data_IF_416260722047
#
_entry.id   IF_416260722047
#
_cell.length_a   1.000
_cell.length_b   1.000
_cell.length_c   1.000
_cell.angle_alpha   90.00
_cell.angle_beta   90.00
_cell.angle_gamma   90.00
#
_symmetry.space_group_name_H-M   'P 1'
#
loop_
_entity.id
_entity.type
_entity.pdbx_description
1 polymer ?
#
# COMPACT_ATOMS: atom_id res chain seq x y z
N UNK A 1 -39.23 72.02 39.04
CA UNK A 1 -39.37 70.46 38.56
C UNK A 1 -38.82 70.31 36.92
N UNK A 2 -38.12 71.76 36.30
CA UNK A 2 -37.51 71.70 35.00
C UNK A 2 -35.96 70.77 35.09
N UNK A 3 -35.18 70.58 36.54
CA UNK A 3 -33.63 70.32 36.26
C UNK A 3 -33.60 68.65 36.64
N UNK A 4 -34.94 68.04 36.99
CA UNK A 4 -34.92 66.84 36.62
C UNK A 4 -34.82 66.59 35.45
N UNK A 5 -35.75 66.98 34.43
CA UNK A 5 -35.51 66.44 33.31
C UNK A 5 -34.43 66.30 32.57
N UNK A 6 -34.10 67.70 32.47
CA UNK A 6 -32.54 67.69 31.97
C UNK A 6 -31.39 66.80 31.75
N UNK A 7 -31.26 66.29 33.23
CA UNK A 7 -30.55 64.97 33.54
C UNK A 7 -30.69 63.72 33.61
N UNK A 8 -31.89 63.73 32.87
CA UNK A 8 -32.81 62.74 32.21
C UNK A 8 -32.22 62.36 30.88
N UNK A 9 -32.64 63.41 30.27
CA UNK A 9 -32.18 63.38 28.86
C UNK A 9 -30.69 63.84 28.72
N UNK A 10 -29.92 64.03 29.52
CA UNK A 10 -28.77 63.45 29.04
C UNK A 10 -28.18 62.18 29.38
N UNK A 11 -28.62 61.37 30.64
CA UNK A 11 -28.64 59.71 30.60
C UNK A 11 -28.85 59.25 29.10
N UNK A 12 -30.07 59.48 28.79
CA UNK A 12 -30.65 59.01 27.83
C UNK A 12 -29.94 58.94 26.57
N UNK A 13 -29.01 60.39 26.08
CA UNK A 13 -28.31 60.74 25.42
C UNK A 13 -26.93 59.71 25.29
N UNK A 14 -26.44 59.87 26.85
CA UNK A 14 -25.42 58.99 27.13
C UNK A 14 -25.32 57.65 26.09
N UNK A 15 -26.50 57.24 27.13
CA UNK A 15 -27.06 55.54 26.84
C UNK A 15 -27.33 55.48 25.17
N UNK A 16 -27.58 56.46 24.31
CA UNK A 16 -27.73 56.39 22.47
C UNK A 16 -26.43 56.21 22.32
N UNK A 17 -25.62 57.21 22.60
CA UNK A 17 -24.19 57.31 22.28
C UNK A 17 -23.34 55.89 22.28
N UNK A 18 -23.33 55.55 23.85
CA UNK A 18 -22.63 54.36 23.89
C UNK A 18 -23.30 52.88 22.97
N UNK A 19 -24.67 52.99 22.69
CA UNK A 19 -25.54 52.08 21.92
C UNK A 19 -25.13 52.25 20.42
N UNK A 20 -24.82 53.25 19.68
CA UNK A 20 -24.69 53.95 18.27
C UNK A 20 -22.77 53.40 18.56
N UNK A 21 -22.07 53.64 19.13
CA UNK A 21 -20.41 53.61 19.09
C UNK A 21 -20.25 51.77 19.36
N UNK A 22 -21.04 51.47 20.25
CA UNK A 22 -21.09 49.91 20.19
C UNK A 22 -21.91 49.11 19.18
N UNK A 23 -22.30 49.67 18.42
CA UNK A 23 -23.18 49.37 16.86
C UNK A 23 -21.56 49.56 16.11
N UNK A 24 -21.61 50.45 16.10
CA UNK A 24 -20.23 50.70 15.04
C UNK A 24 -18.33 49.98 15.06
N UNK A 25 -18.30 50.02 16.18
CA UNK A 25 -17.49 49.26 16.54
C UNK A 25 -18.05 47.52 16.11
N UNK A 26 -19.22 46.83 16.20
CA UNK A 26 -19.49 45.61 15.86
C UNK A 26 -19.48 45.63 14.43
N UNK A 27 -20.05 46.61 13.62
CA UNK A 27 -20.02 46.62 12.02
C UNK A 27 -18.46 46.98 11.37
N UNK A 28 -17.24 47.33 12.09
CA UNK A 28 -16.45 47.87 11.66
C UNK A 28 -15.59 46.08 12.25
N UNK A 29 -15.82 45.28 13.11
CA UNK A 29 -15.15 44.03 13.00
C UNK A 29 -15.69 42.76 12.48
N UNK A 30 -17.27 43.17 11.59
CA UNK A 30 -17.60 42.62 10.68
C UNK A 30 -17.30 42.45 9.45
N UNK A 31 -16.89 43.83 9.21
CA UNK A 31 -16.51 44.09 7.75
C UNK A 31 -15.21 43.99 7.66
N UNK A 32 -14.01 43.94 8.71
CA UNK A 32 -12.59 42.80 9.22
C UNK A 32 -12.70 41.66 8.92
N UNK A 33 -13.76 40.90 9.59
CA UNK A 33 -13.72 39.39 9.37
C UNK A 33 -14.44 38.68 7.87
N UNK A 34 -15.27 39.88 7.25
CA UNK A 34 -15.74 39.42 5.84
C UNK A 34 -14.37 39.79 4.77
N UNK A 35 -13.22 40.56 5.24
CA UNK A 35 -12.67 41.25 4.57
C UNK A 35 -10.97 40.21 4.48
N UNK A 36 -10.95 39.15 6.07
CA UNK A 36 -9.95 37.84 5.85
C UNK A 36 -11.21 36.91 5.55
N UNK A 37 -12.55 36.80 5.58
CA UNK A 37 -12.96 35.70 4.87
C UNK A 37 -12.78 36.04 2.95
N UNK A 38 -13.25 36.69 2.17
CA UNK A 38 -12.78 37.26 1.17
C UNK A 38 -11.47 36.72 0.52
N UNK A 39 -10.36 37.27 1.21
CA UNK A 39 -8.87 37.38 1.00
C UNK A 39 -8.34 35.98 1.07
N UNK A 40 -9.27 35.18 2.01
CA UNK A 40 -8.63 33.40 2.44
C UNK A 40 -9.68 32.90 1.38
N UNK A 41 -10.55 32.99 1.16
CA UNK A 41 -11.57 32.36 -0.16
C UNK A 41 -10.87 32.59 -1.88
N UNK A 42 -10.37 33.89 -1.86
CA UNK A 42 -9.69 34.53 -3.46
C UNK A 42 -8.06 33.32 -3.67
N UNK A 43 -7.26 33.22 -2.20
CA UNK A 43 -6.42 32.06 -2.06
C UNK A 43 -6.72 31.06 -2.63
N UNK A 44 -8.00 30.26 -1.62
CA UNK A 44 -8.14 29.00 -1.87
C UNK A 44 -8.57 28.73 -3.26
N UNK A 45 -9.43 29.68 -3.85
CA UNK A 45 -9.59 29.80 -5.96
C UNK A 45 -8.45 29.82 -6.65
N UNK A 46 -7.48 30.48 -6.11
CA UNK A 46 -6.09 30.78 -6.72
C UNK A 46 -5.64 29.38 -6.65
N UNK A 47 -5.28 28.42 -5.41
CA UNK A 47 -4.65 27.60 -5.45
C UNK A 47 -4.80 26.37 -6.26
N UNK A 48 -6.64 26.48 -6.32
CA UNK A 48 -7.57 25.26 -6.64
C UNK A 48 -7.28 25.46 -8.86
N UNK A 49 -6.81 27.14 -8.91
CA UNK A 49 -6.53 27.04 -10.43
C UNK A 49 -5.84 26.57 -10.63
N UNK A 50 -4.23 26.82 -10.16
CA UNK A 50 -3.05 26.52 -10.32
C UNK A 50 -2.64 24.74 -9.99
N UNK A 51 -3.70 24.03 -9.11
CA UNK A 51 -3.47 22.35 -9.70
C UNK A 51 -4.32 22.03 -10.85
N UNK A 52 -5.39 22.62 -11.16
CA UNK A 52 -6.22 22.35 -12.23
C UNK A 52 -5.19 23.02 -13.48
N UNK A 53 -4.33 23.54 -14.11
CA UNK A 53 -3.52 23.85 -14.79
C UNK A 53 -2.49 23.04 -14.85
N UNK A 54 -1.68 22.92 -13.18
CA UNK A 54 -0.85 21.65 -13.45
C UNK A 54 -1.10 20.31 -13.88
N UNK A 55 -2.36 19.83 -13.57
CA UNK A 55 -3.31 18.54 -13.65
C UNK A 55 -3.58 19.02 -15.52
N UNK A 56 -3.55 19.86 -16.14
CA UNK A 56 -4.24 20.30 -17.54
C UNK A 56 -2.42 19.78 -18.17
N UNK A 57 -1.72 20.79 -18.06
CA UNK A 57 -0.52 20.17 -18.27
C UNK A 57 0.26 18.57 -17.83
N UNK A 58 -0.21 17.86 -17.37
CA UNK A 58 -0.17 16.20 -17.09
C UNK A 58 -1.00 15.83 -17.78
N UNK A 59 -2.23 15.57 -17.87
CA UNK A 59 -3.15 15.25 -19.38
C UNK A 59 -2.67 15.32 -20.10
N UNK A 60 -2.41 16.16 -20.45
CA UNK A 60 -2.00 17.07 -22.03
C UNK A 60 -0.41 16.05 -22.50
N UNK A 61 0.36 15.72 -21.84
CA UNK A 61 2.12 15.38 -21.51
C UNK A 61 1.54 13.76 -21.62
N UNK A 62 0.58 12.90 -21.07
CA UNK A 62 0.43 11.76 -20.73
C UNK A 62 -0.56 11.25 -22.85
N UNK A 63 -1.39 12.28 -22.49
CA UNK A 63 -2.17 12.17 -23.98
C UNK A 63 -0.98 12.52 -25.24
N UNK A 64 0.05 12.82 -25.17
CA UNK A 64 0.98 12.94 -26.64
C UNK A 64 1.76 11.46 -26.26
N UNK A 65 2.01 10.96 -24.82
CA UNK A 65 2.82 9.79 -24.75
C UNK A 65 2.05 8.29 -25.24
N UNK A 66 0.52 8.44 -25.38
CA UNK A 66 -0.34 7.78 -25.42
C UNK A 66 -0.32 7.47 -27.19
N UNK A 67 -0.20 8.90 -27.17
CA UNK A 67 -0.50 9.07 -29.54
C UNK A 67 1.05 8.37 -29.82
N UNK A 68 2.22 8.74 -28.90
CA UNK A 68 3.33 8.12 -29.31
C UNK A 68 3.66 6.61 -29.38
N UNK A 69 2.91 6.21 -28.56
CA UNK A 69 3.01 4.65 -28.06
C UNK A 69 2.11 4.03 -29.26
N UNK A 70 0.86 4.24 -29.48
CA UNK A 70 0.31 4.45 -30.65
C UNK A 70 0.76 3.99 -32.45
N UNK A 71 1.15 5.09 -32.54
CA UNK A 71 2.06 5.23 -33.29
C UNK A 71 3.18 4.23 -33.72
N UNK A 72 3.83 3.89 -32.53
CA UNK A 72 5.18 2.39 -32.77
C UNK A 72 4.41 1.67 -32.99
N UNK A 73 2.83 0.94 -31.55
CA UNK A 73 2.27 0.15 -31.79
C UNK A 73 1.88 0.21 -33.03
N UNK A 74 1.78 0.52 -34.11
CA UNK A 74 1.26 0.49 -35.48
C UNK A 74 2.02 0.35 -36.47
N UNK A 75 3.33 0.85 -36.29
CA UNK A 75 4.42 0.77 -36.95
C UNK A 75 4.88 -0.71 -36.88
N UNK A 76 5.41 -1.01 -35.51
CA UNK A 76 5.43 -2.71 -34.95
C UNK A 76 4.60 -3.70 -35.59
N UNK A 77 3.46 -3.22 -35.97
CA UNK A 77 2.15 -4.23 -36.81
C UNK A 77 2.45 -3.89 -38.40
N UNK A 78 3.37 -3.52 -38.52
CA UNK A 78 3.16 -3.45 -39.94
C UNK A 78 4.68 -4.06 -40.30
N UNK A 79 5.82 -3.59 -39.55
CA UNK A 79 6.80 -4.93 -39.54
C UNK A 79 6.90 -6.10 -39.46
N UNK A 80 5.35 -6.34 -38.43
CA UNK A 80 5.26 -7.94 -38.04
C UNK A 80 4.60 -8.35 -39.62
N UNK A 81 3.75 -7.79 -40.09
CA UNK A 81 3.11 -7.89 -41.53
C UNK A 81 4.27 -8.22 -42.28
N UNK A 82 5.04 -7.48 -42.75
CA UNK A 82 6.19 -7.80 -43.44
C UNK A 82 7.21 -8.84 -43.52
N UNK A 83 7.36 -8.95 -42.23
CA UNK A 83 8.38 -10.24 -41.97
C UNK A 83 7.32 -11.78 -42.15
N UNK A 84 6.00 -11.67 -42.45
CA UNK A 84 5.37 -12.60 -42.33
C UNK A 84 5.29 -13.01 -43.53
N UNK A 85 4.87 -12.18 -44.30
CA UNK A 85 5.16 -12.35 -45.97
C UNK A 85 6.19 -12.63 -46.10
N UNK A 86 7.65 -12.05 -45.68
CA UNK A 86 8.75 -12.51 -46.31
C UNK A 86 8.48 -14.17 -45.77
N UNK A 87 8.32 -14.24 -44.91
CA UNK A 87 8.38 -15.97 -44.05
C UNK A 87 7.45 -16.64 -45.15
N UNK A 88 6.14 -16.09 -45.08
CA UNK A 88 5.46 -16.70 -46.95
C UNK A 88 5.93 -16.82 -48.01
N UNK A 89 6.51 -15.73 -48.47
CA UNK A 89 7.48 -16.08 -49.81
C UNK A 89 8.46 -16.67 -50.03
N UNK A 90 9.08 -17.16 -48.70
CA UNK A 90 10.52 -17.84 -48.58
C UNK A 90 9.77 -19.75 -48.37
N UNK A 91 8.79 -20.03 -47.93
CA UNK A 91 7.74 -21.10 -47.83
C UNK A 91 7.57 -21.52 -49.36
N UNK A 92 6.54 -20.48 -50.06
CA UNK A 92 6.34 -20.38 -51.09
C UNK A 92 7.47 -20.59 -52.54
N UNK A 93 8.34 -20.66 -51.79
CA UNK A 93 9.50 -20.43 -52.94
C UNK A 93 10.16 -22.02 -52.95
N UNK A 94 10.71 -22.43 -51.70
CA UNK A 94 10.82 -23.94 -50.87
C UNK A 94 9.94 -24.88 -51.43
N UNK A 95 8.72 -24.77 -51.65
CA UNK A 95 7.58 -25.56 -52.18
C UNK A 95 7.72 -25.80 -53.66
N UNK A 96 7.98 -24.32 -54.59
CA UNK A 96 8.15 -24.48 -56.01
C UNK A 96 9.16 -24.86 -55.94
N UNK A 97 10.78 -25.08 -55.54
CA UNK A 97 11.59 -25.82 -55.79
C UNK A 97 12.06 -27.15 -55.96
N UNK A 98 10.91 -27.39 -54.29
CA UNK A 98 10.77 -29.18 -54.39
C UNK A 98 9.97 -29.78 -55.39
N UNK A 99 8.94 -29.23 -55.75
CA UNK A 99 8.33 -29.21 -56.80
C UNK A 99 8.63 -29.35 -58.76
N UNK A 100 10.03 -28.15 -58.77
CA UNK A 100 10.66 -28.81 -60.26
C UNK A 100 11.84 -29.72 -59.83
N UNK A 101 12.10 -29.43 -58.92
CA UNK A 101 13.17 -31.13 -58.73
C UNK A 101 11.99 -32.33 -58.74
N UNK A 102 10.83 -32.30 -58.65
CA UNK A 102 10.22 -33.44 -58.68
C UNK A 102 10.03 -33.77 -60.27
N UNK A 103 9.36 -32.14 -60.73
CA UNK A 103 9.09 -32.78 -62.20
C UNK A 103 10.18 -32.59 -63.49
N UNK A 104 11.67 -32.14 -62.54
CA UNK A 104 13.06 -32.54 -63.29
C UNK A 104 13.23 -33.58 -63.74
N UNK A 105 13.01 -34.47 -62.58
CA UNK A 105 13.18 -36.15 -61.97
C UNK A 105 12.12 -37.08 -62.90
N UNK A 106 11.01 -36.25 -63.27
CA UNK A 106 10.03 -37.14 -63.97
C UNK A 106 10.18 -37.07 -65.26
N UNK A 107 10.77 -35.83 -65.97
CA UNK A 107 11.43 -35.44 -67.63
C UNK A 107 12.19 -36.23 -67.81
N UNK A 108 13.45 -36.62 -66.92
CA UNK A 108 14.38 -37.57 -67.22
C UNK A 108 14.33 -39.05 -67.09
N UNK A 109 12.61 -39.42 -67.40
CA UNK A 109 12.61 -41.10 -67.53
C UNK A 109 12.43 -41.57 -68.32
N UNK A 110 14.09 -41.79 -69.24
CA UNK A 110 14.31 -42.64 -70.11
C UNK A 110 15.92 -43.56 -70.16
N UNK A 111 16.09 -43.80 -68.92
CA UNK A 111 17.45 -44.62 -68.75
C UNK A 111 17.63 -45.13 -67.21
N UNK A 112 18.34 -46.11 -67.06
CA UNK A 112 19.44 -46.69 -65.25
C UNK A 112 19.55 -46.10 -64.74
N UNK A 113 18.91 -45.36 -63.70
CA UNK A 113 20.06 -45.41 -62.42
C UNK A 113 21.16 -44.49 -62.56
N UNK A 114 21.29 -43.31 -62.29
CA UNK A 114 22.05 -42.65 -61.63
C UNK A 114 21.50 -41.70 -60.49
N UNK A 115 21.30 -42.49 -59.63
CA UNK A 115 20.94 -41.90 -58.13
C UNK A 115 21.49 -40.83 -57.03
N UNK A 116 23.07 -41.04 -56.92
CA UNK A 116 23.47 -40.22 -55.89
C UNK A 116 23.33 -38.90 -55.70
N UNK A 117 23.54 -38.10 -56.89
CA UNK A 117 24.18 -36.52 -56.80
C UNK A 117 22.70 -35.97 -56.54
N UNK A 118 21.22 -36.11 -57.21
CA UNK A 118 20.03 -35.28 -56.92
C UNK A 118 19.63 -35.59 -55.17
N UNK A 119 20.23 -36.66 -54.79
CA UNK A 119 19.77 -36.46 -53.56
C UNK A 119 20.40 -35.61 -52.43
N UNK A 120 21.68 -36.09 -52.62
CA UNK A 120 22.70 -34.96 -52.25
C UNK A 120 22.48 -33.50 -52.03
N UNK A 121 21.83 -32.77 -53.02
CA UNK A 121 21.61 -31.66 -53.13
C UNK A 121 20.09 -31.33 -52.33
N UNK A 122 18.95 -32.35 -52.63
CA UNK A 122 18.02 -32.33 -51.60
C UNK A 122 18.13 -32.31 -50.19
N UNK A 123 19.03 -33.05 -49.42
CA UNK A 123 19.38 -33.07 -48.51
C UNK A 123 19.96 -32.15 -47.63
N UNK A 124 20.81 -31.62 -48.85
CA UNK A 124 21.76 -30.07 -48.42
C UNK A 124 20.44 -28.44 -48.37
N UNK A 125 19.76 -28.93 -48.93
CA UNK A 125 18.41 -27.97 -49.12
C UNK A 125 17.92 -27.79 -47.74
N UNK A 126 17.08 -29.02 -47.70
CA UNK A 126 16.97 -29.65 -46.43
C UNK A 126 17.24 -29.15 -45.10
N UNK A 127 18.46 -29.62 -44.70
CA UNK A 127 19.69 -29.87 -44.33
C UNK A 127 19.46 -27.43 -43.18
N UNK A 128 20.02 -27.25 -44.42
CA UNK A 128 20.01 -25.74 -45.01
C UNK A 128 18.52 -24.94 -44.44
N UNK A 129 17.26 -25.52 -44.55
CA UNK A 129 16.40 -25.09 -44.41
C UNK A 129 15.90 -25.11 -42.58
N UNK A 130 16.35 -26.24 -42.36
CA UNK A 130 16.50 -27.10 -41.04
C UNK A 130 17.18 -26.19 -40.13
N UNK A 131 18.32 -25.25 -40.22
CA UNK A 131 19.36 -24.67 -40.08
C UNK A 131 18.96 -23.13 -39.90
N UNK A 132 18.36 -22.78 -41.06
CA UNK A 132 17.84 -21.69 -40.68
C UNK A 132 16.59 -21.05 -40.48
N UNK A 133 15.15 -22.17 -40.14
CA UNK A 133 14.59 -22.09 -39.05
C UNK A 133 15.39 -22.13 -37.46
N UNK A 134 16.22 -23.05 -37.59
CA UNK A 134 16.61 -23.44 -36.25
C UNK A 134 17.04 -21.66 -35.43
N UNK A 135 17.60 -21.56 -36.39
CA UNK A 135 18.85 -19.98 -36.01
C UNK A 135 17.54 -19.02 -35.71
N UNK A 136 16.66 -18.43 -36.20
CA UNK A 136 15.23 -17.77 -36.56
C UNK A 136 14.36 -17.83 -34.89
N UNK A 137 14.41 -19.01 -34.78
CA UNK A 137 13.74 -19.76 -33.49
C UNK A 137 14.57 -19.17 -32.02
N UNK A 138 16.17 -19.19 -32.16
CA UNK A 138 16.99 -19.04 -31.72
C UNK A 138 17.18 -17.66 -30.91
N UNK A 139 17.10 -16.76 -32.58
CA UNK A 139 17.32 -15.57 -32.33
C UNK A 139 15.90 -14.82 -31.62
N UNK A 140 14.90 -15.44 -32.53
CA UNK A 140 13.68 -14.31 -31.75
C UNK A 140 13.65 -15.18 -29.64
N UNK A 141 13.80 -16.29 -29.58
CA UNK A 141 13.99 -16.24 -28.39
C UNK A 141 15.02 -15.52 -26.98
N UNK A 142 16.18 -15.18 -27.96
CA UNK A 142 17.17 -14.72 -26.85
C UNK A 142 16.51 -13.11 -26.76
N UNK A 143 15.38 -12.52 -28.25
CA UNK A 143 15.25 -11.21 -28.17
C UNK A 143 14.03 -11.44 -26.82
N UNK A 144 13.69 -12.05 -27.39
CA UNK A 144 12.06 -12.45 -25.78
C UNK A 144 12.57 -12.29 -24.73
N UNK A 145 13.64 -13.79 -24.51
CA UNK A 145 14.72 -13.48 -22.83
C UNK A 145 15.43 -12.26 -22.73
N UNK A 146 15.69 -11.68 -23.72
CA UNK A 146 16.69 -10.03 -23.44
C UNK A 146 15.65 -9.13 -22.92
N UNK A 147 14.13 -8.89 -23.77
CA UNK A 147 13.58 -8.06 -23.20
C UNK A 147 12.40 -8.53 -21.85
N UNK A 148 12.34 -9.81 -21.84
CA UNK A 148 11.55 -10.23 -20.16
C UNK A 148 12.77 -9.78 -19.47
N UNK A 149 14.33 -10.00 -19.51
CA UNK A 149 15.49 -9.45 -18.52
C UNK A 149 15.57 -7.99 -18.27
N UNK A 150 14.92 -7.20 -19.38
CA UNK A 150 14.65 -6.55 -19.57
C UNK A 150 13.66 -5.22 -18.84
N UNK A 151 12.57 -5.58 -18.74
CA UNK A 151 11.18 -5.41 -18.15
C UNK A 151 11.88 -5.85 -16.83
N UNK A 152 12.12 -6.93 -16.19
CA UNK A 152 12.40 -6.89 -14.55
C UNK A 152 13.58 -6.63 -14.56
N UNK A 153 14.72 -5.43 -15.13
CA UNK A 153 15.25 -4.64 -14.81
C UNK A 153 14.88 -3.30 -14.21
N UNK A 154 13.77 -3.17 -14.91
CA UNK A 154 13.45 -1.99 -15.06
C UNK A 154 12.04 -1.68 -13.58
N UNK A 155 11.52 -2.65 -13.60
CA UNK A 155 10.54 -2.90 -12.97
C UNK A 155 11.29 -2.65 -11.17
N UNK A 156 12.70 -3.74 -10.97
CA UNK A 156 13.28 -3.97 -9.97
C UNK A 156 13.82 -2.28 -9.80
N UNK A 157 14.64 -1.36 -10.17
CA UNK A 157 14.52 -0.31 -10.47
C UNK A 157 13.39 0.97 -10.15
N UNK A 158 11.68 0.70 -10.47
CA UNK A 158 10.93 1.29 -9.87
C UNK A 158 10.68 1.42 -8.62
N UNK A 159 10.34 -0.17 -7.96
CA UNK A 159 10.81 -0.34 -6.90
C UNK A 159 11.39 0.21 -5.74
N UNK A 160 12.82 0.13 -6.11
CA UNK A 160 14.10 1.05 -5.34
C UNK A 160 13.33 2.59 -5.18
N UNK A 161 12.75 2.79 -6.18
CA UNK A 161 12.96 4.33 -6.46
C UNK A 161 11.56 4.85 -5.29
N UNK A 162 10.30 3.70 -5.82
CA UNK A 162 9.49 3.94 -4.82
C UNK A 162 9.81 3.35 -3.42
N UNK A 163 10.72 2.33 -2.71
CA UNK A 163 11.02 2.52 -1.85
C UNK A 163 11.90 4.32 -0.85
N UNK A 164 12.78 4.18 -2.15
CA UNK A 164 13.29 5.86 -1.39
C UNK A 164 12.24 7.21 -1.30
N UNK A 165 11.45 6.99 -2.30
CA UNK A 165 9.87 7.77 -2.26
C UNK A 165 9.44 7.73 -0.72
N UNK A 166 8.96 6.53 -0.71
CA UNK A 166 7.98 6.50 0.63
C UNK A 166 9.15 6.73 2.13
N UNK A 167 10.82 6.33 2.44
CA UNK A 167 11.76 6.89 3.36
C UNK A 167 11.23 8.37 3.71
N UNK A 168 11.10 8.94 2.02
CA UNK A 168 11.47 10.42 2.14
C UNK A 168 10.29 10.83 2.54
N UNK A 169 9.13 10.45 2.07
CA UNK A 169 7.55 10.81 2.79
C UNK A 169 7.24 10.74 4.27
N UNK A 170 7.96 9.50 4.35
CA UNK A 170 7.94 9.28 6.08
C UNK A 170 8.95 10.76 6.99
N UNK A 171 9.96 10.52 6.34
CA UNK A 171 10.66 11.77 6.76
C UNK A 171 10.08 12.70 7.08
N UNK A 172 9.37 13.45 5.62
CA UNK A 172 8.63 14.80 5.84
C UNK A 172 7.50 14.63 6.77
N UNK A 173 6.42 13.52 6.66
CA UNK A 173 5.33 13.19 7.92
C UNK A 173 5.87 13.52 9.18
N UNK A 174 6.94 12.77 9.56
CA UNK A 174 8.01 13.22 10.57
C UNK A 174 8.40 14.72 11.28
N UNK A 175 8.62 15.08 10.16
CA UNK A 175 9.53 16.66 10.21
C UNK A 175 7.80 17.73 10.13
N UNK A 176 6.70 17.22 9.71
CA UNK A 176 5.18 17.79 9.87
C UNK A 176 4.59 17.72 11.35
N UNK A 177 5.09 16.79 11.48
CA UNK A 177 3.99 15.89 13.32
C UNK A 177 5.31 17.06 14.05
N UNK A 178 6.36 16.73 13.69
CA UNK A 178 6.89 17.89 15.10
C UNK A 178 7.45 19.07 15.30
N UNK A 179 6.81 19.68 13.95
CA UNK A 179 6.70 21.09 13.80
C UNK A 179 5.25 21.63 13.78
N UNK A 180 4.12 20.94 13.56
CA UNK A 180 3.12 21.17 13.19
C UNK A 180 2.50 21.06 14.71
N UNK A 181 1.21 22.43 14.99
CA UNK A 181 0.52 22.28 15.80
C UNK A 181 -0.62 20.90 15.91
N UNK A 182 -1.23 20.81 16.46
CA UNK A 182 -2.07 19.15 16.56
C UNK A 182 -3.65 19.23 15.47
N UNK A 183 -3.16 20.46 14.74
CA UNK A 183 -4.31 20.73 13.47
C UNK A 183 -3.88 20.48 11.87
N UNK A 184 -2.56 20.14 12.25
CA UNK A 184 -1.57 19.71 10.50
C UNK A 184 -1.99 18.11 10.35
N UNK A 185 -2.95 18.05 9.43
CA UNK A 185 -2.94 16.65 8.62
C UNK A 185 -1.56 16.21 7.99
N UNK A 186 -1.17 15.08 8.28
CA UNK A 186 0.39 15.15 7.82
C UNK A 186 -0.09 14.16 6.49
N UNK A 187 -1.24 13.80 6.09
CA UNK A 187 -1.55 13.24 4.52
C UNK A 187 -1.61 11.12 4.97
N UNK A 188 -2.25 10.65 4.30
CA UNK A 188 -2.00 9.08 4.49
C UNK A 188 -0.98 8.34 5.01
N UNK A 189 -1.11 7.77 5.52
CA UNK A 189 0.05 6.35 5.83
C UNK A 189 0.32 5.63 5.11
N UNK A 190 2.08 5.71 5.09
CA UNK A 190 3.08 4.91 4.27
C UNK A 190 2.66 3.18 3.98
N UNK A 191 1.38 2.80 4.50
CA UNK A 191 1.39 1.55 3.93
C UNK A 191 0.19 1.28 2.93
N UNK A 192 -0.40 3.16 3.02
CA UNK A 192 -1.31 2.67 1.90
C UNK A 192 -0.48 2.73 0.15
N UNK A 193 0.50 2.67 0.16
CA UNK A 193 1.20 3.07 -0.72
C UNK A 193 2.49 1.31 -0.85
N UNK A 194 2.18 0.65 0.42
CA UNK A 194 2.94 -0.90 0.35
C UNK A 194 2.34 -1.62 -1.32
N UNK A 195 3.63 -1.73 -1.60
CA UNK A 195 3.47 -2.45 -3.30
C UNK A 195 2.62 -4.21 -2.78
N UNK A 196 2.08 -4.65 -3.37
CA UNK A 196 1.46 -5.66 -2.90
C UNK A 196 1.50 -7.30 -4.17
N UNK A 197 2.37 -6.86 -5.24
CA UNK A 197 2.64 -7.68 -6.07
C UNK A 197 3.57 -8.82 -5.70
N UNK A 198 3.75 -9.87 -5.36
CA UNK A 198 4.78 -11.01 -4.81
C UNK A 198 5.70 -11.19 -5.55
N UNK A 199 6.06 -10.89 -7.45
CA UNK A 199 6.77 -11.20 -7.52
C UNK A 199 7.72 -9.83 -7.37
N UNK A 200 7.62 -8.74 -6.86
CA UNK A 200 8.41 -7.58 -7.02
C UNK A 200 9.04 -7.45 -5.62
N UNK A 201 7.95 -8.12 -4.75
CA UNK A 201 8.83 -8.21 -2.69
C UNK A 201 9.37 -9.21 -2.63
N UNK A 202 10.66 -8.57 -2.27
CA UNK A 202 11.82 -9.33 -1.89
C UNK A 202 10.76 -10.31 -0.20
N UNK A 203 11.24 -10.98 0.38
CA UNK A 203 11.16 -11.78 1.53
C UNK A 203 11.32 -11.03 2.54
N UNK A 204 12.07 -9.66 2.71
CA UNK A 204 12.13 -9.01 3.67
C UNK A 204 11.00 -7.91 3.76
N UNK A 205 10.91 -7.38 2.25
CA UNK A 205 9.63 -6.26 2.48
C UNK A 205 8.53 -7.04 2.68
N UNK A 206 7.70 -8.22 2.41
CA UNK A 206 6.42 -8.89 2.62
C UNK A 206 6.77 -9.01 4.72
N UNK A 207 7.38 -9.54 5.25
CA UNK A 207 7.69 -9.41 6.60
C UNK A 207 7.43 -7.93 7.04
N UNK A 208 8.34 -7.25 6.13
CA UNK A 208 8.09 -5.58 6.69
C UNK A 208 6.44 -5.20 6.81
N UNK A 209 6.23 -5.43 5.51
CA UNK A 209 4.35 -4.98 5.45
C UNK A 209 3.66 -5.78 6.55
N UNK A 210 4.03 -7.07 6.90
CA UNK A 210 3.29 -7.79 7.81
C UNK A 210 3.49 -6.96 9.25
N UNK A 211 4.55 -6.70 9.67
CA UNK A 211 5.15 -6.09 10.99
C UNK A 211 4.10 -4.72 10.78
N UNK A 212 4.37 -3.77 9.54
CA UNK A 212 3.56 -2.70 10.05
C UNK A 212 1.71 -3.14 9.41
N UNK A 213 1.42 -3.70 9.14
CA UNK A 213 -0.12 -4.28 9.34
C UNK A 213 -0.43 -4.51 10.79
N UNK A 214 0.58 -5.15 11.67
CA UNK A 214 0.28 -6.19 13.29
C UNK A 214 0.68 -4.70 13.67
N UNK A 215 1.37 -3.88 13.64
CA UNK A 215 1.79 -2.59 14.50
C UNK A 215 0.40 -1.65 14.18
N UNK A 216 -0.22 -1.31 13.20
CA UNK A 216 -1.41 -0.79 13.09
C UNK A 216 -2.28 -1.20 13.89
N UNK A 217 -2.74 -2.83 14.12
CA UNK A 217 -3.42 -3.22 14.91
C UNK A 217 -3.67 -3.18 15.99
N UNK A 218 -2.00 -2.96 16.13
CA UNK A 218 -1.92 -3.07 17.83
C UNK A 218 -2.08 -1.58 18.58
N UNK A 219 -1.64 -0.49 17.31
CA UNK A 219 -1.84 0.44 17.80
C UNK A 219 -3.54 1.44 17.86
N UNK A 220 -4.98 0.69 17.26
CA UNK A 220 -6.03 0.80 17.24
C UNK A 220 -6.63 0.02 19.06
N UNK A 221 -6.13 -0.78 19.00
CA UNK A 221 -6.24 -1.83 20.09
C UNK A 221 -5.68 -0.83 21.36
N UNK A 222 -4.25 0.14 21.18
CA UNK A 222 -4.14 0.53 22.26
C UNK A 222 -5.18 1.48 22.34
N UNK A 223 -5.38 2.23 21.11
CA UNK A 223 -6.60 3.36 21.23
C UNK A 223 -7.72 3.14 21.60
N UNK A 224 -8.56 2.06 21.32
CA UNK A 224 -9.72 1.15 22.30
C UNK A 224 -9.70 1.32 23.36
N UNK A 225 -8.26 0.65 23.56
CA UNK A 225 -8.67 0.33 25.23
C UNK A 225 -8.54 1.90 26.51
N UNK A 226 -7.32 3.02 25.43
CA UNK A 226 -7.41 4.18 25.88
C UNK A 226 -9.07 5.00 26.24
N UNK A 227 -9.87 4.92 25.57
CA UNK A 227 -11.11 5.36 25.40
C UNK A 227 -11.99 4.67 26.25
N UNK A 228 -11.78 3.35 26.45
CA UNK A 228 -12.44 2.40 27.31
C UNK A 228 -12.09 3.00 28.98
N UNK A 229 -10.91 3.19 29.10
CA UNK A 229 -10.22 3.69 30.33
C UNK A 229 -10.67 5.31 30.57
N UNK A 230 -10.81 5.84 29.74
CA UNK A 230 -11.37 7.55 29.74
C UNK A 230 -12.75 7.21 29.94
N UNK A 231 -13.53 6.58 29.12
CA UNK A 231 -14.90 6.65 29.19
C UNK A 231 -15.19 6.01 30.94
N UNK A 232 -14.11 4.96 31.50
CA UNK A 232 -14.76 4.20 32.98
C UNK A 232 -14.05 5.58 33.60
N UNK A 233 -13.12 6.38 33.53
CA UNK A 233 -12.50 7.29 34.43
C UNK A 233 -13.92 8.84 34.74
N UNK A 234 -14.42 8.92 33.57
CA UNK A 234 -15.57 9.75 33.33
C UNK A 234 -16.47 9.51 33.69
N UNK A 235 -17.09 8.10 33.48
CA UNK A 235 -17.79 7.26 34.27
C UNK A 235 -17.95 7.35 36.05
N UNK A 236 -16.75 6.96 36.26
CA UNK A 236 -15.95 6.99 37.59
C UNK A 236 -16.41 8.68 38.13
N UNK A 237 -16.12 9.54 37.79
CA UNK A 237 -16.06 10.52 38.20
C UNK A 237 -17.45 12.03 37.88
N UNK A 238 -18.46 10.84 36.97
CA UNK A 238 -19.86 11.18 36.52
C UNK A 238 -20.73 10.39 37.99
N UNK A 239 -20.10 9.48 38.58
CA UNK A 239 -20.89 8.66 39.62
C UNK A 239 -20.33 9.72 41.32
N UNK A 240 -19.51 10.32 40.85
CA UNK A 240 -19.47 11.41 42.39
C UNK A 240 -19.69 12.40 42.11
N UNK A 241 -21.20 12.63 42.55
CA UNK A 241 -21.94 13.88 42.44
C UNK A 241 -21.54 14.67 43.35
N UNK A 242 -20.64 15.70 43.25
CA UNK A 242 -19.65 16.37 43.84
C UNK A 242 -19.07 17.01 43.09
N UNK A 243 -19.49 18.55 42.71
CA UNK A 243 -18.63 19.90 42.33
C UNK A 243 -17.64 19.98 41.45
N UNK A 244 -17.89 20.12 40.12
CA UNK A 244 -17.12 20.32 39.07
C UNK A 244 -15.81 21.16 38.94
N UNK A 245 -15.88 21.91 40.17
CA UNK A 245 -14.31 22.67 40.33
C UNK A 245 -12.84 22.62 41.00
N UNK A 246 -12.85 21.00 41.36
CA UNK A 246 -11.27 20.27 41.27
C UNK A 246 -10.82 19.71 40.63
N UNK A 247 -10.16 20.41 39.38
CA UNK A 247 -9.11 20.62 38.59
C UNK A 247 -7.92 20.74 39.87
N UNK A 248 -7.22 19.85 39.80
CA UNK A 248 -5.96 19.72 40.44
C UNK A 248 -6.37 19.88 41.98
N UNK A 249 -6.08 18.86 42.88
CA UNK A 249 -5.66 18.65 44.30
C UNK A 249 -5.23 17.40 44.54
N UNK A 250 -3.99 16.80 44.29
CA UNK A 250 -3.97 15.29 45.46
C UNK A 250 -4.53 15.25 46.68
N UNK A 251 -5.84 14.93 46.68
CA UNK A 251 -6.65 14.88 47.93
C UNK A 251 -6.43 13.28 48.49
N UNK A 252 -5.30 13.30 49.80
CA UNK A 252 -4.88 11.94 50.01
C UNK A 252 -6.11 10.74 49.98
N UNK A 253 -6.06 10.03 49.31
CA UNK A 253 -7.07 8.78 49.66
C UNK A 253 -6.78 8.22 51.30
N UNK A 254 -7.90 7.89 51.78
CA UNK A 254 -8.04 7.64 53.37
C UNK A 254 -7.19 6.14 53.45
N UNK A 255 -6.98 5.89 54.21
CA UNK A 255 -6.72 4.59 54.79
C UNK A 255 -7.73 3.11 54.18
N UNK A 256 -9.12 3.45 54.81
CA UNK A 256 -9.74 2.63 53.91
C UNK A 256 -9.90 2.45 52.67
N UNK A 257 -9.53 3.64 51.93
CA UNK A 257 -9.56 3.34 49.89
C UNK A 257 -8.58 2.93 50.25
N UNK A 258 -6.94 2.82 50.46
CA UNK A 258 -5.77 2.19 50.27
C UNK A 258 -5.69 0.60 50.98
N UNK A 259 -7.29 0.21 51.91
CA UNK A 259 -7.50 -1.13 52.29
C UNK A 259 -7.92 -1.98 50.83
N UNK A 260 -8.81 -1.25 50.83
CA UNK A 260 -9.77 -1.97 49.48
C UNK A 260 -8.78 -2.18 48.27
N UNK A 261 -8.07 -1.04 47.95
CA UNK A 261 -7.09 -1.10 46.62
C UNK A 261 -6.07 -2.32 46.90
N UNK A 262 -5.83 -2.63 47.65
CA UNK A 262 -4.68 -3.70 48.25
C UNK A 262 -5.43 -5.03 48.43
N UNK A 263 -7.03 -5.04 49.18
CA UNK A 263 -7.86 -6.22 49.19
C UNK A 263 -7.89 -6.77 47.88
N UNK A 264 -8.13 -5.72 46.52
CA UNK A 264 -8.45 -6.00 45.19
C UNK A 264 -6.96 -6.83 44.65
N UNK A 265 -5.82 -6.08 44.69
CA UNK A 265 -4.67 -6.69 44.37
C UNK A 265 -4.26 -7.89 45.04
N UNK A 266 -4.57 -8.18 46.14
CA UNK A 266 -4.41 -9.53 46.75
C UNK A 266 -5.53 -10.47 46.20
N UNK A 267 -6.67 -10.12 46.24
CA UNK A 267 -7.41 -11.11 45.35
C UNK A 267 -7.28 -11.57 43.94
N UNK A 268 -6.90 -10.39 43.07
CA UNK A 268 -6.41 -10.31 42.11
C UNK A 268 -4.38 -11.40 41.41
N UNK A 269 -4.18 -11.08 42.89
CA UNK A 269 -2.69 -12.02 42.42
C UNK A 269 -3.35 -13.27 43.12
N UNK A 270 -4.16 -13.54 43.80
CA UNK A 270 -4.50 -15.46 44.53
C UNK A 270 -5.05 -15.90 43.58
N UNK A 271 -6.22 -15.35 42.79
CA UNK A 271 -6.77 -15.90 41.82
C UNK A 271 -6.27 -16.28 40.21
N UNK A 272 -4.98 -15.08 39.89
CA UNK A 272 -3.91 -15.48 39.18
C UNK A 272 -3.34 -16.47 39.77
N UNK A 273 -3.24 -16.84 40.35
CA UNK A 273 -2.31 -17.91 41.12
C UNK A 273 -2.52 -18.83 40.80
N UNK A 274 -3.76 -19.32 41.50
CA UNK A 274 -5.02 -20.16 41.34
C UNK A 274 -4.87 -20.87 39.85
N UNK A 275 -5.19 -19.92 39.11
CA UNK A 275 -5.55 -20.34 37.94
C UNK A 275 -4.28 -21.02 36.92
N UNK A 276 -2.98 -20.37 37.24
CA UNK A 276 -1.58 -21.05 37.08
C UNK A 276 -1.54 -22.47 38.14
N UNK A 277 -1.60 -22.43 38.97
CA UNK A 277 -1.40 -23.86 39.69
C UNK A 277 -2.31 -24.69 39.24
N UNK A 278 -3.57 -24.27 38.60
CA UNK A 278 -4.43 -25.87 37.95
C UNK A 278 -3.55 -25.87 36.77
N UNK A 279 -3.42 -24.55 36.00
CA UNK A 279 -2.48 -25.08 34.60
C UNK A 279 -1.88 -25.91 34.62
N UNK A 280 -0.70 -25.67 35.71
CA UNK A 280 0.78 -26.50 35.91
C UNK A 280 0.35 -27.74 36.29
N UNK A 281 -0.60 -27.97 37.16
CA UNK A 281 -1.34 -29.45 37.73
C UNK A 281 -1.76 -29.94 36.16
N UNK A 282 -2.47 -29.18 35.84
CA UNK A 282 -2.68 -30.20 34.47
C UNK A 282 -1.82 -30.26 33.63
N UNK A 283 -1.06 -29.89 33.37
CA UNK A 283 0.26 -30.03 32.57
C UNK A 283 0.90 -31.50 32.80
N UNK A 284 1.05 -30.86 34.29
CA UNK A 284 2.00 -32.34 34.57
C UNK A 284 1.36 -33.47 34.25
N UNK A 285 0.21 -33.22 35.32
CA UNK A 285 -0.63 -34.88 34.50
C UNK A 285 -0.84 -35.41 33.43
N UNK A 286 -1.15 -34.29 31.88
CA UNK A 286 -0.83 -34.98 30.92
C UNK A 286 0.39 -35.19 30.25
N UNK A 287 1.51 -34.55 30.97
CA UNK A 287 3.09 -34.80 30.50
C UNK A 287 3.20 -36.22 31.01
N UNK A 288 2.90 -36.88 32.49
CA UNK A 288 3.01 -37.96 33.38
C UNK A 288 2.23 -38.87 31.80
N UNK A 289 0.93 -38.67 31.19
CA UNK A 289 0.47 -39.26 31.22
C UNK A 289 1.35 -39.45 29.35
N UNK A 290 1.66 -39.07 29.01
CA UNK A 290 2.59 -38.76 27.26
C UNK A 290 3.81 -39.59 27.54
N UNK A 291 4.37 -39.23 29.20
CA UNK A 291 5.24 -40.57 29.42
C UNK A 291 5.39 -41.73 29.38
N UNK A 292 3.95 -41.87 30.13
CA UNK A 292 3.88 -43.34 29.99
C UNK A 292 3.22 -44.57 28.88
N UNK A 293 2.84 -43.19 28.12
CA UNK A 293 2.09 -43.75 26.69
C UNK A 293 3.29 -43.86 25.84
N UNK A 294 4.71 -43.21 25.91
CA UNK A 294 6.05 -43.59 25.24
C UNK A 294 7.11 -44.52 25.80
N UNK A 295 6.85 -45.12 27.53
CA UNK A 295 7.31 -45.87 27.71
C UNK A 295 6.89 -47.42 27.63
N UNK A 296 5.10 -47.51 27.08
CA UNK A 296 4.22 -48.57 26.79
C UNK A 296 4.52 -48.94 25.28
N UNK A 297 4.89 -47.68 24.58
CA UNK A 297 5.33 -47.88 23.17
C UNK A 297 6.74 -48.17 23.30
N UNK A 298 7.54 -47.84 24.28
CA UNK A 298 9.28 -48.87 24.17
C UNK A 298 8.98 -49.97 24.49
N UNK A 299 8.18 -50.12 25.47
CA UNK A 299 8.09 -51.62 25.94
C UNK A 299 7.74 -52.40 25.00
N UNK A 300 6.71 -52.48 23.89
CA UNK A 300 6.06 -52.79 23.07
C UNK A 300 7.13 -52.91 21.97
N UNK A 301 8.01 -52.22 21.45
CA UNK A 301 9.13 -52.36 20.92
C UNK A 301 9.83 -53.43 21.37
N UNK A 302 10.51 -53.50 22.38
CA UNK A 302 11.61 -54.16 23.55
C UNK A 302 10.75 -55.22 23.38
N UNK A 303 9.41 -55.63 23.26
CA UNK A 303 8.98 -56.69 23.45
C UNK A 303 8.92 -57.64 22.60
N UNK A 304 8.90 -57.03 20.66
CA UNK A 304 7.85 -57.82 20.08
C UNK A 304 8.88 -56.86 19.07
N UNK A 305 9.70 -56.52 18.95
CA UNK A 305 10.51 -55.87 17.40
C UNK A 305 11.64 -56.21 17.31
N UNK A 306 12.28 -55.96 19.48
CA UNK A 306 13.75 -56.06 19.77
C UNK A 306 13.88 -57.63 19.70
N UNK A 307 14.02 -58.65 18.72
CA UNK A 307 14.72 -60.01 18.74
C UNK A 307 16.01 -60.00 19.64
#
# INVERSE_FOLDING_TARGET
>A
QLLGNQDHIKVELEKLKKTYDSQQQNLEERVITMGKELQEAKGATGDTQRKLAEQSAVLLASQSQLQEVEAENSRLQLRLKQLNEEYRSRLTQYIKDVAGYMDSKSSNGTGPSKVPAGHAHMKRFVDSMLMDIRASYKTREEQLAGAARGYKKRMKNLVKKHENLLIAYGLQREQIRSLGSSATDCGPAELHFAITDPELLTNTTRELNRLREEKAKLEMQLHELQKKLCDLWMGWIGMSGHDQNLLFSPRRLDEEGWAEVRNQLRDFARTTQEDLEQERSQLLTRAVVAEEQVSELQEYIDKHLAR
#
